data_IF_990948551807
#
_entry.id   IF_990948551807
#
_cell.length_a   1.000
_cell.length_b   1.000
_cell.length_c   1.000
_cell.angle_alpha   90.00
_cell.angle_beta   90.00
_cell.angle_gamma   90.00
#
_symmetry.space_group_name_H-M   'P 1'
#
loop_
_entity.id
_entity.type
_entity.pdbx_description
1 polymer ?
#
# COMPACT_ATOMS: atom_id res chain seq x y z
N UNK A 1 0.94 -0.32 6.22
CA UNK A 1 -0.10 -1.61 6.48
C UNK A 1 0.17 -2.29 5.11
N UNK A 2 0.12 -3.58 5.63
CA UNK A 2 0.63 -4.26 4.12
C UNK A 2 1.78 -4.67 4.14
N UNK A 3 2.81 -4.87 5.37
CA UNK A 3 4.37 -4.93 6.15
C UNK A 3 4.71 -5.84 5.09
N UNK A 4 4.14 -6.89 4.42
CA UNK A 4 4.78 -8.51 3.61
C UNK A 4 4.95 -8.06 2.37
N UNK A 5 3.77 -7.11 1.96
CA UNK A 5 4.20 -7.19 0.45
C UNK A 5 4.96 -5.94 -0.14
N UNK A 6 5.17 -6.11 -1.58
CA UNK A 6 6.00 -5.34 -2.13
C UNK A 6 6.63 -3.74 -1.85
N UNK A 7 5.47 -2.90 -1.67
CA UNK A 7 5.47 -1.83 -0.79
C UNK A 7 5.84 -1.75 0.55
N UNK A 8 5.19 -2.48 1.16
CA UNK A 8 5.47 -2.76 2.22
C UNK A 8 7.14 -2.90 2.74
N UNK A 9 7.49 -3.99 2.04
CA UNK A 9 9.04 -4.50 2.70
C UNK A 9 10.01 -3.14 2.19
N UNK A 10 9.97 -2.69 0.86
CA UNK A 10 10.74 -1.43 0.53
C UNK A 10 10.29 0.10 1.32
N UNK A 11 9.17 0.13 2.28
CA UNK A 11 8.74 1.18 3.15
C UNK A 11 9.92 0.58 4.66
N UNK A 12 9.83 -0.89 4.90
CA UNK A 12 10.81 -1.23 6.35
C UNK A 12 12.00 -1.10 5.36
N UNK A 13 12.44 -1.34 4.16
CA UNK A 13 13.98 -1.09 4.03
C UNK A 13 14.16 0.71 4.05
N UNK A 14 13.81 1.43 3.52
CA UNK A 14 13.36 2.63 4.30
C UNK A 14 13.72 3.27 5.83
N UNK A 15 12.76 2.74 6.71
CA UNK A 15 12.87 2.40 7.59
C UNK A 15 14.01 1.92 8.78
N UNK A 16 14.94 1.04 7.82
CA UNK A 16 15.61 0.35 8.24
C UNK A 16 17.10 1.34 8.08
N UNK A 17 17.09 2.12 7.05
CA UNK A 17 17.95 3.38 6.60
C UNK A 17 18.34 4.18 7.38
N UNK A 18 17.45 4.72 7.78
CA UNK A 18 17.06 6.05 8.52
C UNK A 18 16.09 5.43 9.72
N UNK A 19 17.12 5.51 10.70
CA UNK A 19 15.86 4.99 12.02
C UNK A 19 16.34 6.23 12.70
N UNK A 20 16.97 6.81 12.49
CA UNK A 20 17.06 8.07 13.00
C UNK A 20 15.50 9.16 13.09
N UNK A 21 15.15 8.62 11.52
CA UNK A 21 13.90 10.07 11.25
C UNK A 21 12.37 9.07 11.32
N UNK A 22 12.61 7.73 11.14
CA UNK A 22 11.65 6.79 11.32
C UNK A 22 11.47 5.52 12.24
N UNK A 23 10.18 5.61 13.07
CA UNK A 23 10.39 4.59 14.47
C UNK A 23 9.24 4.01 13.87
N UNK A 24 9.00 2.41 13.41
CA UNK A 24 8.02 1.23 13.27
C UNK A 24 7.00 1.43 14.58
N UNK A 25 5.61 2.22 14.59
CA UNK A 25 4.87 1.77 15.42
C UNK A 25 3.67 0.70 15.51
N UNK A 26 3.50 0.13 14.29
CA UNK A 26 2.55 -0.54 13.69
C UNK A 26 3.04 -1.45 12.39
N UNK A 27 3.01 -2.62 12.51
CA UNK A 27 2.97 -3.68 11.60
C UNK A 27 1.66 -4.36 11.40
N UNK A 28 1.14 -4.73 10.19
CA UNK A 28 -0.16 -5.38 9.89
C UNK A 28 0.04 -6.35 8.35
N UNK A 29 -0.41 -7.52 8.66
CA UNK A 29 -0.54 -8.46 7.35
C UNK A 29 -1.46 -9.60 7.47
N UNK A 30 -1.83 -9.76 6.07
CA UNK A 30 -3.00 -11.06 6.36
C UNK A 30 -2.66 -12.17 6.94
N UNK A 31 -2.27 -13.11 5.75
CA UNK A 31 -1.44 -14.27 6.08
C UNK A 31 -0.01 -14.48 6.20
N UNK A 32 0.70 -13.69 5.64
CA UNK A 32 2.21 -13.94 6.03
C UNK A 32 2.68 -13.95 8.05
N UNK A 33 2.15 -15.21 8.33
CA UNK A 33 2.67 -14.88 9.35
C UNK A 33 3.93 -14.87 9.85
N UNK A 34 4.67 -15.64 8.93
CA UNK A 34 6.65 -15.62 9.21
C UNK A 34 7.29 -14.76 8.92
N UNK A 35 6.95 -13.92 7.58
CA UNK A 35 7.65 -12.91 7.71
C UNK A 35 7.13 -11.49 8.71
N UNK A 36 5.78 -11.63 9.02
CA UNK A 36 5.17 -10.71 9.86
C UNK A 36 6.16 -10.62 11.35
N UNK A 37 6.24 -12.11 11.44
CA UNK A 37 7.50 -12.05 12.81
C UNK A 37 8.87 -11.71 12.71
N UNK A 38 9.21 -12.12 11.79
CA UNK A 38 10.55 -11.73 11.34
C UNK A 38 10.90 -9.85 11.02
N UNK A 39 10.16 -9.04 10.65
CA UNK A 39 10.01 -7.93 10.78
C UNK A 39 9.88 -7.06 12.14
N UNK A 40 8.73 -8.02 12.54
CA UNK A 40 8.42 -7.81 14.31
C UNK A 40 9.64 -7.76 15.37
N UNK A 41 10.56 -8.48 15.00
CA UNK A 41 11.83 -9.10 15.79
C UNK A 41 12.48 -7.79 15.01
N UNK A 42 12.66 -7.55 14.60
CA UNK A 42 13.69 -6.49 13.39
C UNK A 42 13.39 -5.14 14.15
N UNK A 43 11.92 -4.67 13.70
CA UNK A 43 11.71 -3.46 14.24
C UNK A 43 11.19 -3.12 15.22
N UNK A 44 10.57 -3.71 16.20
CA UNK A 44 10.38 -3.99 17.20
C UNK A 44 9.07 -3.21 17.36
N UNK A 45 8.30 -3.04 16.85
CA UNK A 45 7.03 -2.16 16.73
C UNK A 45 6.47 -2.32 18.06
N UNK A 46 5.50 -1.50 18.55
CA UNK A 46 4.04 -1.55 19.40
C UNK A 46 3.04 -2.38 19.13
N UNK A 47 3.01 -2.40 18.37
CA UNK A 47 1.66 -3.28 17.62
C UNK A 47 1.96 -4.41 16.30
N UNK A 48 1.42 -5.78 16.26
CA UNK A 48 1.26 -6.26 15.11
C UNK A 48 0.15 -6.89 15.25
N UNK A 49 -0.45 -6.53 13.59
CA UNK A 49 -1.84 -7.51 13.33
C UNK A 49 -1.18 -8.25 12.47
N UNK A 50 -1.90 -9.53 12.61
CA UNK A 50 -2.58 -10.99 11.76
C UNK A 50 -3.90 -10.73 11.16
N UNK A 51 -4.50 -10.58 9.92
CA UNK A 51 -5.93 -10.11 10.07
C UNK A 51 -6.36 -11.31 10.09
N UNK A 52 -5.54 -12.64 9.69
CA UNK A 52 -6.27 -13.85 9.27
C UNK A 52 -5.96 -14.40 10.73
N UNK A 53 -7.08 -14.49 11.22
CA UNK A 53 -7.40 -15.35 12.59
C UNK A 53 -6.56 -16.68 12.83
N UNK A 54 -6.51 -17.87 11.78
CA UNK A 54 -5.84 -18.75 11.55
C UNK A 54 -4.31 -18.61 12.12
N UNK A 55 -3.47 -17.60 11.70
CA UNK A 55 -2.64 -17.35 12.61
C UNK A 55 -2.10 -16.67 13.16
N UNK A 56 -2.81 -16.23 14.24
CA UNK A 56 -3.23 -15.38 15.80
C UNK A 56 -2.36 -16.20 16.67
N UNK A 57 -2.37 -17.34 16.79
CA UNK A 57 -1.83 -17.83 18.01
C UNK A 57 0.22 -18.00 17.38
N UNK A 58 0.06 -18.68 16.30
CA UNK A 58 1.57 -18.66 15.98
C UNK A 58 2.46 -16.93 15.84
N UNK A 59 2.03 -16.47 15.53
CA UNK A 59 2.48 -15.13 15.65
C UNK A 59 2.78 -14.60 17.18
N UNK A 60 1.26 -14.67 17.90
CA UNK A 60 0.98 -14.63 19.55
C UNK A 60 2.19 -15.70 20.51
N UNK A 61 2.48 -16.65 19.87
CA UNK A 61 3.68 -17.32 20.81
C UNK A 61 4.85 -17.04 20.44
N UNK A 62 4.83 -16.40 19.12
CA UNK A 62 6.62 -16.26 18.74
C UNK A 62 7.25 -14.96 18.84
N UNK A 63 6.27 -14.31 19.81
CA UNK A 63 6.46 -12.66 20.23
C UNK A 63 6.20 -12.71 21.51
N UNK A 64 5.74 -13.81 22.22
CA UNK A 64 5.88 -14.00 23.84
C UNK A 64 7.05 -13.14 24.47
N UNK A 65 6.92 -12.49 25.62
CA UNK A 65 7.73 -12.18 26.45
C UNK A 65 8.88 -10.87 25.48
N UNK A 66 8.48 -10.18 24.51
CA UNK A 66 9.37 -9.24 23.36
C UNK A 66 8.33 -7.63 23.88
N UNK A 67 7.52 -7.48 24.21
CA UNK A 67 6.35 -6.78 24.64
C UNK A 67 5.83 -6.10 23.48
N UNK A 68 5.80 -6.92 22.48
CA UNK A 68 4.89 -6.18 21.08
C UNK A 68 3.77 -6.48 22.02
N UNK A 69 2.48 -5.87 21.68
CA UNK A 69 0.84 -6.51 21.47
C UNK A 69 0.88 -6.98 19.90
N UNK A 70 0.15 -8.06 19.90
CA UNK A 70 -0.78 -8.86 19.11
C UNK A 70 -2.12 -9.01 18.65
N UNK A 71 -2.49 -8.75 17.79
CA UNK A 71 -3.96 -8.22 17.39
C UNK A 71 -4.32 -9.37 16.16
N UNK A 72 -5.63 -9.22 16.01
CA UNK A 72 -5.90 -9.64 14.90
C UNK A 72 -7.52 -9.38 14.18
N UNK A 73 -7.57 -9.42 13.22
CA UNK A 73 -9.34 -8.85 12.61
C UNK A 73 -8.76 -6.92 12.25
N UNK A 74 -9.66 -7.13 10.82
CA UNK A 74 -9.75 -5.62 10.42
C UNK A 74 -10.08 -4.47 11.39
N UNK A 75 -10.80 -4.10 12.47
CA UNK A 75 -11.65 -3.34 13.18
C UNK A 75 -10.17 -2.93 14.08
N UNK A 76 -9.52 -3.93 14.61
CA UNK A 76 -8.25 -3.37 15.31
C UNK A 76 -7.38 -2.13 14.68
N UNK A 77 -7.02 -2.69 12.97
CA UNK A 77 -6.02 -1.75 12.43
C UNK A 77 -6.90 -0.35 12.41
N UNK A 78 -7.77 -0.06 12.41
CA UNK A 78 -8.20 1.26 12.42
C UNK A 78 -8.32 2.03 13.32
N UNK A 79 -8.39 1.32 14.70
CA UNK A 79 -7.94 1.86 16.30
C UNK A 79 -6.65 1.87 16.33
N UNK A 80 -5.34 1.16 15.40
CA UNK A 80 -4.38 1.34 15.88
C UNK A 80 -4.10 2.34 15.40
N UNK A 81 -4.17 2.95 13.74
CA UNK A 81 -3.70 3.60 12.83
C UNK A 81 -4.05 5.14 13.37
N UNK A 82 -5.36 5.26 14.22
CA UNK A 82 -5.69 6.65 15.12
C UNK A 82 -4.91 7.26 16.19
N UNK A 83 -4.20 6.22 16.61
CA UNK A 83 -3.26 6.80 18.19
C UNK A 83 -2.28 7.45 18.10
N UNK A 84 -2.39 8.32 19.37
CA UNK A 84 -1.68 9.75 18.63
C UNK A 84 -0.51 9.62 19.03
N UNK A 85 0.20 8.35 19.05
CA UNK A 85 1.83 8.16 18.39
C UNK A 85 1.93 7.93 16.99
N UNK A 86 0.74 8.00 16.41
CA UNK A 86 0.63 7.34 15.03
C UNK A 86 0.97 8.85 13.85
N UNK A 87 2.36 9.00 13.22
CA UNK A 87 2.25 10.09 12.70
C UNK A 87 2.06 10.43 11.40
N UNK A 88 2.44 8.97 10.78
CA UNK A 88 2.16 8.69 9.19
C UNK A 88 1.88 7.13 8.80
N UNK A 89 0.83 6.95 8.29
CA UNK A 89 0.13 5.57 8.12
C UNK A 89 0.26 5.59 6.32
N UNK A 90 1.23 4.29 5.77
CA UNK A 90 1.65 3.73 4.78
C UNK A 90 0.09 2.75 4.51
N UNK A 91 0.07 2.47 3.41
CA UNK A 91 -1.41 2.09 2.70
C UNK A 91 -1.15 1.02 1.67
N UNK A 92 -0.57 0.10 1.97
CA UNK A 92 0.06 -0.95 1.07
C UNK A 92 -0.65 -2.35 0.92
N UNK A 93 -1.69 -2.54 1.26
CA UNK A 93 -2.54 -3.43 1.09
C UNK A 93 -3.70 -3.53 0.16
N UNK A 94 -3.75 -4.58 -0.55
CA UNK A 94 -4.46 -4.91 -1.87
C UNK A 94 -6.17 -4.60 -1.72
N UNK A 95 -6.97 -4.27 -2.98
CA UNK A 95 -7.58 -3.97 -2.89
C UNK A 95 -8.41 -3.43 -1.96
N UNK A 96 -9.50 -3.41 -1.70
CA UNK A 96 -10.10 -1.96 -0.58
C UNK A 96 -9.69 -2.50 0.74
N UNK A 97 -9.28 -3.30 1.13
CA UNK A 97 -9.54 -3.54 2.37
C UNK A 97 -8.61 -2.42 3.23
N UNK A 98 -7.92 -1.29 2.92
CA UNK A 98 -7.23 -0.40 3.40
C UNK A 98 -8.15 0.94 3.69
N UNK A 99 -9.13 0.45 3.15
CA UNK A 99 -10.16 1.44 3.25
C UNK A 99 -10.82 2.47 4.95
N UNK A 100 -10.94 1.29 5.27
CA UNK A 100 -11.63 1.49 6.55
C UNK A 100 -10.49 2.35 7.82
N UNK A 101 -9.23 1.78 7.43
CA UNK A 101 -8.06 2.26 8.12
C UNK A 101 -7.73 3.76 7.59
N UNK A 102 -7.88 3.79 6.57
CA UNK A 102 -7.37 4.96 5.44
C UNK A 102 -8.35 6.02 6.06
N UNK A 103 -9.62 5.77 6.25
CA UNK A 103 -10.76 6.69 6.93
C UNK A 103 -10.92 7.25 8.42
N UNK A 104 -9.53 6.09 9.08
CA UNK A 104 -9.53 6.40 10.62
C UNK A 104 -8.33 7.24 10.46
N UNK A 105 -7.51 7.02 9.78
CA UNK A 105 -6.28 7.86 9.71
C UNK A 105 -6.72 9.40 9.29
N UNK A 106 -7.65 9.46 8.20
CA UNK A 106 -8.11 10.56 8.09
C UNK A 106 -8.98 11.42 9.44
N UNK A 107 -9.91 10.72 9.90
CA UNK A 107 -10.21 11.38 10.97
C UNK A 107 -9.75 11.45 12.11
N UNK A 108 -8.40 11.20 12.16
CA UNK A 108 -7.49 11.32 13.32
C UNK A 108 -5.97 12.37 12.59
N UNK A 109 -6.54 12.69 11.78
CA UNK A 109 -5.34 13.46 11.11
C UNK A 109 -4.13 13.39 11.34
N UNK A 110 -3.78 12.03 10.35
CA UNK A 110 -2.83 11.67 10.19
C UNK A 110 -2.04 12.15 8.35
N UNK A 111 -0.65 12.21 8.49
CA UNK A 111 0.03 11.63 7.21
C UNK A 111 -0.61 10.66 6.57
N UNK A 112 -0.98 10.38 5.12
CA UNK A 112 -1.33 9.23 4.51
C UNK A 112 -0.33 9.07 3.55
N UNK A 113 0.44 7.65 3.29
CA UNK A 113 1.47 7.53 2.28
C UNK A 113 0.29 5.94 1.08
N UNK A 114 -0.13 6.81 0.93
CA UNK A 114 -0.85 5.68 0.00
C UNK A 114 -0.55 5.20 -1.24
N UNK A 115 -0.71 3.73 -0.91
CA UNK A 115 0.47 3.04 -2.31
C UNK A 115 -1.27 2.41 -2.87
N UNK A 116 -1.91 2.00 -2.06
CA UNK A 116 -3.56 1.22 -2.51
C UNK A 116 -4.14 2.10 -3.33
N UNK A 117 -4.02 2.35 -4.52
CA UNK A 117 -5.15 3.56 -5.56
C UNK A 117 -6.45 2.78 -5.58
N UNK A 118 -6.90 1.22 -5.34
CA UNK A 118 -8.46 1.09 -5.21
C UNK A 118 -9.05 1.86 -4.42
N UNK A 119 -8.26 1.95 -3.08
CA UNK A 119 -9.07 2.64 -1.67
C UNK A 119 -9.53 4.30 -2.54
N UNK A 120 -8.86 4.69 -4.01
CA UNK A 120 -9.61 6.22 -4.07
C UNK A 120 -10.95 6.01 -5.45
N UNK A 121 -10.68 4.48 -6.16
CA UNK A 121 -11.13 3.78 -6.91
C UNK A 121 -12.97 3.85 -6.22
N UNK A 122 -12.95 3.45 -5.14
CA UNK A 122 -13.66 2.75 -4.40
C UNK A 122 -14.69 3.84 -3.73
N UNK A 123 -13.78 5.08 -3.08
CA UNK A 123 -14.23 6.08 -2.36
C UNK A 123 -13.27 7.47 -2.55
N UNK A 124 -12.87 7.67 -3.76
CA UNK A 124 -12.74 8.84 -4.02
C UNK A 124 -13.16 10.17 -3.79
N UNK A 125 -14.42 9.91 -4.14
CA UNK A 125 -14.91 11.25 -3.47
C UNK A 125 -15.16 11.41 -2.20
N UNK A 126 -15.51 10.56 -1.23
CA UNK A 126 -15.39 10.58 0.12
C UNK A 126 -14.51 11.08 0.90
N UNK A 127 -13.82 10.61 0.22
CA UNK A 127 -11.73 10.72 0.58
C UNK A 127 -11.40 12.20 0.29
N UNK A 128 -11.69 12.65 -0.64
CA UNK A 128 -11.59 13.87 -0.85
C UNK A 128 -12.21 14.71 -0.05
N UNK A 129 -13.84 14.39 0.40
CA UNK A 129 -14.42 15.59 1.29
C UNK A 129 -13.88 15.48 2.15
N UNK A 130 -13.72 14.45 2.87
CA UNK A 130 -12.80 14.34 4.06
C UNK A 130 -11.71 14.88 4.58
N UNK A 131 -10.93 14.72 3.42
CA UNK A 131 -9.42 15.53 3.02
C UNK A 131 -9.61 17.24 3.04
N UNK A 132 -10.71 17.48 2.24
CA UNK A 132 -11.19 19.04 3.13
C UNK A 132 -11.13 19.73 4.48
N UNK A 133 -11.76 18.97 4.99
CA UNK A 133 -12.09 19.12 6.63
C UNK A 133 -11.36 18.41 7.56
N UNK A 134 -10.26 18.07 7.12
CA UNK A 134 -9.22 17.35 8.56
C UNK A 134 -7.75 18.21 7.84
N UNK A 135 -6.63 17.90 8.94
CA UNK A 135 -5.26 18.58 8.66
C UNK A 135 -4.92 17.02 8.14
N UNK A 136 -5.20 16.06 7.82
CA UNK A 136 -4.68 14.77 7.01
C UNK A 136 -4.16 15.41 5.51
N UNK A 137 -2.91 14.73 5.07
CA UNK A 137 -2.63 14.91 3.56
C UNK A 137 -2.10 13.66 3.40
N UNK A 138 -2.18 13.56 1.92
CA UNK A 138 -2.41 11.79 0.98
C UNK A 138 -1.19 12.27 0.11
N UNK A 139 -0.35 11.33 0.45
CA UNK A 139 0.66 11.33 -0.53
C UNK A 139 0.63 10.39 -1.05
N UNK A 140 0.52 10.60 -2.38
CA UNK A 140 0.69 9.13 -3.46
C UNK A 140 1.76 8.15 -3.89
N UNK A 141 1.86 6.90 -3.34
CA UNK A 141 3.12 6.54 -3.59
C UNK A 141 3.22 5.58 -4.36
N UNK A 142 1.60 5.16 -5.54
CA UNK A 142 1.52 5.04 -6.62
C UNK A 142 2.54 5.49 -7.85
N UNK A 143 3.00 5.36 -8.71
CA UNK A 143 3.91 5.02 -9.43
C UNK A 143 3.61 6.74 -10.34
N UNK A 144 2.47 6.06 -10.67
CA UNK A 144 2.08 7.71 -11.94
C UNK A 144 1.32 8.39 -11.12
N UNK A 145 0.94 8.45 -10.45
CA UNK A 145 0.45 9.76 -8.93
C UNK A 145 1.77 9.85 -8.11
N UNK A 146 2.34 9.64 -8.02
CA UNK A 146 3.46 10.09 -7.86
C UNK A 146 4.17 11.06 -8.48
N UNK A 147 4.77 10.58 -9.67
CA UNK A 147 4.69 11.32 -11.18
C UNK A 147 4.34 12.46 -11.13
N UNK A 148 2.69 12.32 -11.33
CA UNK A 148 2.12 13.58 -11.37
C UNK A 148 2.10 14.62 -10.16
N UNK A 149 1.93 13.83 -9.15
CA UNK A 149 2.53 14.93 -7.77
C UNK A 149 3.74 15.47 -7.81
N UNK A 150 4.59 15.10 -8.34
CA UNK A 150 6.13 15.83 -8.14
C UNK A 150 5.89 16.91 -9.76
N UNK A 151 5.42 16.46 -10.58
CA UNK A 151 5.61 17.33 -11.95
C UNK A 151 4.53 18.51 -11.40
N UNK A 152 3.53 18.51 -10.17
CA UNK A 152 2.34 19.50 -10.43
C UNK A 152 2.97 20.40 -8.78
N UNK A 153 3.90 19.92 -8.22
CA UNK A 153 4.44 20.84 -7.01
C UNK A 153 5.12 22.17 -7.71
N UNK A 154 4.07 23.30 -7.28
CA UNK A 154 4.63 24.45 -7.49
C UNK A 154 3.97 25.13 -8.29
N UNK A 155 3.57 24.16 -9.64
CA UNK A 155 2.40 24.81 -10.73
C UNK A 155 1.70 25.25 -10.59
N UNK A 156 1.32 26.46 -11.18
CA UNK A 156 -0.43 26.52 -11.72
C UNK A 156 -1.29 25.64 -12.27
N UNK A 157 -2.51 25.29 -12.04
CA UNK A 157 -3.13 24.48 -12.43
C UNK A 157 -3.64 25.24 -13.67
N UNK A 158 -4.03 26.96 -13.86
CA UNK A 158 -4.34 26.76 -15.07
C UNK A 158 -3.20 27.13 -16.17
N UNK A 159 -1.68 26.90 -15.84
CA UNK A 159 -0.78 26.57 -17.34
C UNK A 159 -0.70 25.55 -17.20
N UNK A 160 -1.77 24.19 -16.93
CA UNK A 160 -1.90 22.76 -17.23
C UNK A 160 -2.57 22.39 -18.08
N UNK A 161 -2.10 22.20 -19.59
CA UNK A 161 -2.57 22.44 -20.49
C UNK A 161 -3.12 20.36 -20.81
N UNK A 162 -2.35 19.29 -19.64
CA UNK A 162 -2.86 18.37 -20.23
C UNK A 162 -2.04 17.47 -18.89
N UNK A 163 -2.52 16.08 -18.93
CA UNK A 163 -2.06 14.96 -18.30
C UNK A 163 -1.40 13.97 -19.10
N UNK A 164 -0.29 13.09 -18.78
CA UNK A 164 0.10 12.05 -20.12
C UNK A 164 0.29 11.34 -18.74
N UNK A 165 -0.56 10.10 -18.74
CA UNK A 165 -0.27 9.27 -18.42
C UNK A 165 -0.20 7.75 -19.21
N UNK A 166 1.45 7.81 -18.59
CA UNK A 166 2.35 6.69 -19.59
C UNK A 166 2.28 5.44 -19.06
N UNK A 167 2.24 4.56 -19.92
CA UNK A 167 2.34 2.82 -19.42
C UNK A 167 3.49 1.81 -20.48
N UNK A 168 4.03 0.86 -19.53
CA UNK A 168 5.16 0.14 -20.36
C UNK A 168 4.57 -0.63 -21.61
N UNK A 169 3.44 -0.93 -21.33
CA UNK A 169 2.07 -2.04 -22.17
C UNK A 169 2.44 -3.34 -22.06
N UNK A 170 3.04 -3.72 -20.97
CA UNK A 170 3.41 -5.20 -20.90
C UNK A 170 3.79 -6.17 -21.80
N UNK A 171 3.78 -7.47 -21.12
CA UNK A 171 4.26 -8.66 -22.11
C UNK A 171 3.70 -8.59 -23.78
N UNK A 172 1.98 -7.99 -23.24
CA UNK A 172 0.92 -7.82 -24.65
C UNK A 172 1.25 -7.00 -25.35
N UNK A 173 2.14 -6.02 -25.37
CA UNK A 173 1.95 -4.81 -26.15
C UNK A 173 1.59 -5.02 -27.30
N UNK A 174 3.04 -5.80 -27.93
CA UNK A 174 3.24 -5.63 -29.97
C UNK A 174 2.69 -7.04 -29.87
N UNK A 175 1.69 -7.98 -29.12
CA UNK A 175 0.88 -9.35 -29.54
C UNK A 175 -0.22 -8.69 -30.42
N UNK A 176 -0.81 -9.27 -31.70
CA UNK A 176 -1.80 -9.26 -32.18
C UNK A 176 -2.91 -9.92 -31.47
N UNK A 177 -3.83 -8.87 -31.76
CA UNK A 177 -5.38 -9.07 -31.32
C UNK A 177 -5.72 -10.33 -30.95
N UNK A 178 -5.66 -11.52 -31.94
CA UNK A 178 -6.17 -12.38 -32.43
C UNK A 178 -5.20 -13.58 -31.37
N UNK A 179 -3.98 -13.35 -31.47
CA UNK A 179 -2.93 -14.18 -30.11
C UNK A 179 -3.89 -13.98 -28.50
N UNK A 180 -4.22 -12.99 -28.72
CA UNK A 180 -4.76 -12.75 -27.36
C UNK A 180 -5.94 -13.56 -26.62
N UNK A 181 -6.27 -13.93 -27.16
CA UNK A 181 -7.23 -15.35 -26.51
C UNK A 181 -6.73 -16.52 -26.35
N UNK A 182 -5.28 -16.35 -26.78
CA UNK A 182 -4.45 -17.80 -26.42
C UNK A 182 -3.90 -17.58 -25.21
N UNK A 183 -4.02 -16.58 -24.54
CA UNK A 183 -2.73 -16.45 -23.21
C UNK A 183 -2.86 -16.99 -22.11
N UNK A 184 -2.12 -17.42 -21.53
CA UNK A 184 -2.00 -18.08 -20.23
C UNK A 184 -1.80 -16.89 -19.09
N UNK A 185 -1.99 -17.64 -17.84
CA UNK A 185 -1.44 -16.32 -17.05
C UNK A 185 -0.02 -16.31 -16.58
N UNK A 186 0.74 -17.53 -17.05
CA UNK A 186 2.11 -17.56 -17.41
C UNK A 186 3.05 -16.31 -17.82
N UNK A 187 2.26 -16.65 -19.45
CA UNK A 187 2.42 -15.28 -20.17
C UNK A 187 2.29 -13.43 -19.57
N UNK A 188 1.09 -13.72 -18.95
CA UNK A 188 0.70 -12.52 -17.93
C UNK A 188 2.54 -12.26 -17.36
N UNK A 189 2.62 -13.04 -16.65
CA UNK A 189 3.73 -13.15 -15.51
C UNK A 189 4.93 -12.58 -15.77
N UNK A 190 4.79 -12.94 -17.35
CA UNK A 190 6.71 -12.44 -18.26
C UNK A 190 6.57 -11.25 -18.05
N UNK A 191 6.78 -9.82 -17.11
CA UNK A 191 7.04 -8.49 -17.65
C UNK A 191 8.57 -8.32 -18.73
N UNK A 192 8.24 -7.93 -19.38
CA UNK A 192 9.62 -7.76 -20.81
C UNK A 192 10.88 -6.93 -20.17
N UNK A 193 10.48 -6.18 -19.09
CA UNK A 193 11.47 -5.03 -18.40
C UNK A 193 11.95 -5.48 -16.77
N UNK A 194 10.93 -5.65 -16.04
CA UNK A 194 10.99 -5.59 -14.65
C UNK A 194 10.29 -6.68 -13.82
N UNK A 195 10.97 -7.24 -12.99
CA UNK A 195 11.04 -8.26 -11.76
C UNK A 195 9.85 -7.57 -10.68
N UNK A 196 8.43 -7.80 -10.82
CA UNK A 196 7.47 -7.66 -9.98
C UNK A 196 6.76 -8.39 -9.21
N UNK A 197 5.97 -8.12 -8.01
CA UNK A 197 5.02 -8.81 -7.77
C UNK A 197 4.36 -9.28 -8.29
N UNK A 198 3.61 -10.36 -8.38
CA UNK A 198 2.87 -11.27 -9.48
C UNK A 198 1.43 -10.45 -9.65
N UNK A 199 0.93 -9.44 -8.53
CA UNK A 199 -0.26 -8.69 -8.84
C UNK A 199 -0.34 -7.54 -9.64
N UNK A 200 1.32 -7.15 -9.45
CA UNK A 200 1.58 -6.12 -10.12
C UNK A 200 2.13 -6.41 -11.79
N UNK A 201 2.44 -7.43 -11.74
CA UNK A 201 3.16 -7.80 -13.32
C UNK A 201 1.68 -8.15 -14.24
N UNK A 202 0.58 -9.14 -13.75
CA UNK A 202 -0.57 -8.81 -14.22
C UNK A 202 -1.72 -7.68 -14.58
N UNK A 203 -1.64 -7.04 -13.57
CA UNK A 203 -1.93 -5.40 -13.37
C UNK A 203 -1.25 -5.16 -15.11
N UNK A 204 -0.33 -4.58 -14.99
CA UNK A 204 0.55 -4.24 -16.09
C UNK A 204 -0.09 -4.71 -17.89
N UNK A 205 0.11 -5.98 -17.83
CA UNK A 205 -0.17 -7.04 -19.04
C UNK A 205 -1.29 -7.04 -18.75
N UNK A 206 -2.22 -6.62 -18.16
CA UNK A 206 -4.04 -6.04 -18.86
C UNK A 206 -4.30 -4.23 -18.92
N UNK A 207 -2.99 -3.90 -18.82
CA UNK A 207 -3.82 -2.77 -18.55
C UNK A 207 -4.13 -1.83 -17.02
N UNK A 208 -4.81 -2.85 -16.32
CA UNK A 208 -5.65 -3.03 -15.07
C UNK A 208 -5.17 -1.94 -14.45
N UNK A 209 -3.83 -1.83 -14.24
CA UNK A 209 -2.86 -0.73 -12.97
C UNK A 209 -3.53 0.51 -14.21
N UNK A 210 -3.65 1.06 -14.88
CA UNK A 210 -4.07 2.20 -16.04
C UNK A 210 -5.64 2.82 -16.03
N UNK A 211 -6.32 1.30 -15.66
CA UNK A 211 -7.57 1.53 -15.70
C UNK A 211 -8.29 2.34 -14.76
N UNK A 212 -7.24 1.91 -12.96
CA UNK A 212 -7.91 1.85 -11.82
C UNK A 212 -7.16 3.88 -11.42
N UNK A 213 -7.09 4.60 -12.98
CA UNK A 213 -6.10 5.94 -12.18
C UNK A 213 -7.06 6.88 -12.87
#
# INVERSE_FOLDING_TARGET
>A
MGSTGSIGRQTLDIAAEYPQLFEVDLLVANRSADLLIEQALRFKPRNVVIASSEHYDKVAQALEGTGIAVHTGDSVVSELVAQPQVDTVVTAMVGYSGLASTIAAIKASKKIALANKETLVVAGELINEMLKSSRSVLYPVDSEHGAFYQCLVGEDMANVSKLILTASGGPFRTMPRERLATVTKDDALRHPNWAMGAKITIDSATMMNKALR
#
